data_IF_472425104468
#
_entry.id   IF_472425104468
#
_cell.length_a   1.000
_cell.length_b   1.000
_cell.length_c   1.000
_cell.angle_alpha   90.00
_cell.angle_beta   90.00
_cell.angle_gamma   90.00
#
_symmetry.space_group_name_H-M   'P 1'
#
loop_
_entity.id
_entity.type
_entity.pdbx_description
1 polymer ?
#
# COMPACT_ATOMS: atom_id res chain seq x y z
N UNK A 1 -10.31 -35.93 12.82
CA UNK A 1 -9.82 -35.33 11.79
C UNK A 1 -10.58 -34.63 10.44
N UNK A 2 -11.00 -33.41 9.91
CA UNK A 2 -12.04 -33.03 9.04
C UNK A 2 -11.82 -33.30 7.96
N UNK A 3 -12.29 -34.14 7.44
CA UNK A 3 -11.93 -34.90 5.67
C UNK A 3 -12.84 -33.65 5.01
N UNK A 4 -11.61 -32.63 4.71
CA UNK A 4 -11.74 -31.67 3.43
C UNK A 4 -11.57 -32.13 2.23
N UNK A 5 -11.67 -33.57 1.79
CA UNK A 5 -11.94 -33.94 0.64
C UNK A 5 -13.34 -33.87 0.21
N UNK A 6 -14.24 -34.32 1.76
CA UNK A 6 -15.59 -34.76 1.51
C UNK A 6 -16.83 -33.87 1.63
N UNK A 7 -16.00 -32.47 2.26
CA UNK A 7 -16.54 -31.44 2.48
C UNK A 7 -16.37 -29.80 1.99
N UNK A 8 -17.06 -29.59 0.99
CA UNK A 8 -16.27 -28.37 0.20
C UNK A 8 -16.69 -27.43 0.84
N UNK A 9 -17.48 -27.06 1.71
CA UNK A 9 -18.24 -26.15 2.36
C UNK A 9 -17.12 -25.79 3.55
N UNK A 10 -16.61 -26.87 4.52
CA UNK A 10 -15.64 -26.54 5.20
C UNK A 10 -14.63 -26.32 4.88
N UNK A 11 -13.71 -27.33 3.81
CA UNK A 11 -12.26 -26.82 3.16
C UNK A 11 -12.67 -25.16 2.20
N UNK A 12 -13.84 -24.61 1.89
CA UNK A 12 -14.27 -22.83 1.50
C UNK A 12 -13.97 -21.91 2.39
N UNK A 13 -14.84 -22.37 3.67
CA UNK A 13 -14.80 -21.49 5.09
C UNK A 13 -13.24 -21.65 5.45
N UNK A 14 -12.09 -22.71 5.70
CA UNK A 14 -10.90 -22.52 5.62
C UNK A 14 -9.90 -21.69 4.95
N UNK A 15 -10.20 -21.77 3.74
CA UNK A 15 -9.55 -21.03 2.80
C UNK A 15 -10.07 -19.54 2.63
N UNK A 16 -11.49 -19.29 2.98
CA UNK A 16 -11.77 -18.11 2.96
C UNK A 16 -10.77 -17.19 4.51
N UNK A 17 -10.86 -18.36 5.74
CA UNK A 17 -9.92 -17.60 6.84
C UNK A 17 -8.42 -17.61 6.76
N UNK A 18 -7.70 -18.46 5.82
CA UNK A 18 -6.51 -18.35 5.47
C UNK A 18 -6.51 -16.88 4.35
N UNK A 19 -7.22 -17.20 3.56
CA UNK A 19 -7.01 -15.22 2.95
C UNK A 19 -7.59 -14.45 3.58
N UNK A 20 -8.34 -14.13 4.80
CA UNK A 20 -8.57 -13.06 5.62
C UNK A 20 -7.53 -13.12 6.38
N UNK A 21 -6.75 -14.29 6.69
CA UNK A 21 -5.19 -14.04 7.67
C UNK A 21 -4.43 -14.02 6.99
N UNK A 22 -4.03 -14.16 5.58
CA UNK A 22 -2.57 -13.97 4.69
C UNK A 22 -2.85 -13.22 3.49
N UNK A 23 -4.05 -12.43 3.45
CA UNK A 23 -4.14 -11.77 2.17
C UNK A 23 -4.38 -12.38 1.05
N UNK A 24 -3.40 -13.76 0.86
CA UNK A 24 -3.28 -14.82 -0.12
C UNK A 24 -3.28 -16.03 -0.13
N UNK A 25 -3.82 -16.91 -0.78
CA UNK A 25 -3.37 -18.53 -0.66
C UNK A 25 -2.75 -18.67 -2.55
N UNK A 26 -1.98 -19.97 -1.92
CA UNK A 26 -1.02 -20.08 -3.50
C UNK A 26 -1.97 -22.18 -3.36
N UNK A 27 -2.23 -22.26 -4.81
CA UNK A 27 -3.19 -23.62 -5.02
C UNK A 27 -2.16 -24.75 -4.53
N UNK A 28 -1.06 -24.86 -5.02
CA UNK A 28 -0.12 -25.70 -4.59
C UNK A 28 0.05 -26.48 -2.88
N UNK A 29 0.35 -25.20 -2.17
CA UNK A 29 0.14 -24.95 -0.62
C UNK A 29 -0.73 -25.59 -0.14
N UNK A 30 -2.39 -24.72 -0.59
CA UNK A 30 -3.60 -25.31 0.01
C UNK A 30 -3.74 -26.92 -0.86
N UNK A 31 -3.32 -27.63 -1.46
CA UNK A 31 -3.59 -28.85 -2.12
C UNK A 31 -3.13 -29.91 -1.01
N UNK A 32 -1.66 -29.24 -1.10
CA UNK A 32 -1.06 -29.95 0.34
C UNK A 32 -1.95 -30.63 1.57
N UNK A 33 -1.91 -29.11 2.26
CA UNK A 33 -2.13 -29.14 3.24
C UNK A 33 -3.48 -29.71 3.76
N UNK A 34 -4.52 -29.60 2.83
CA UNK A 34 -5.79 -29.94 2.96
C UNK A 34 -6.22 -31.33 2.45
N UNK A 35 -4.98 -32.17 1.84
CA UNK A 35 -4.99 -33.41 1.10
C UNK A 35 -5.34 -33.61 0.15
N UNK A 36 -5.98 -32.80 -0.87
CA UNK A 36 -6.81 -32.63 -1.80
C UNK A 36 -5.87 -32.21 -3.28
N UNK A 37 -6.39 -32.61 -4.65
CA UNK A 37 -5.96 -32.04 -5.73
C UNK A 37 -5.69 -30.17 -5.83
N UNK A 38 -5.18 -29.62 -6.32
CA UNK A 38 -4.82 -28.51 -6.91
C UNK A 38 -6.19 -28.23 -7.99
N UNK A 39 -6.72 -29.13 -8.44
CA UNK A 39 -7.99 -28.79 -9.46
C UNK A 39 -8.98 -28.67 -8.56
N UNK A 40 -9.02 -29.12 -7.27
CA UNK A 40 -10.28 -29.00 -6.45
C UNK A 40 -10.05 -27.87 -5.98
N UNK A 41 -8.80 -27.04 -5.11
CA UNK A 41 -8.58 -26.08 -4.78
C UNK A 41 -8.91 -25.12 -6.08
N UNK A 42 -8.80 -25.30 -6.80
CA UNK A 42 -8.65 -23.97 -8.43
C UNK A 42 -10.26 -23.64 -8.59
N UNK A 43 -11.11 -24.83 -8.25
CA UNK A 43 -12.67 -24.60 -8.05
C UNK A 43 -13.18 -24.42 -7.09
N UNK A 44 -12.75 -24.46 -5.88
CA UNK A 44 -13.35 -23.68 -4.03
C UNK A 44 -12.96 -22.43 -4.71
N UNK A 45 -11.75 -21.53 -5.12
CA UNK A 45 -11.65 -20.10 -5.46
C UNK A 45 -12.12 -19.87 -6.84
N UNK A 46 -12.79 -20.47 -7.73
CA UNK A 46 -13.36 -20.10 -8.33
C UNK A 46 -14.95 -19.76 -7.86
N UNK A 47 -15.32 -21.01 -7.12
CA UNK A 47 -16.77 -20.41 -6.01
C UNK A 47 -16.33 -18.85 -5.28
N UNK A 48 -15.38 -18.82 -4.67
CA UNK A 48 -15.35 -17.67 -3.62
C UNK A 48 -15.26 -16.46 -4.22
N UNK A 49 -14.47 -16.60 -6.06
CA UNK A 49 -13.82 -15.31 -6.25
C UNK A 49 -15.28 -15.13 -7.30
N UNK A 50 -16.69 -16.04 -7.53
CA UNK A 50 -18.16 -15.31 -7.42
C UNK A 50 -18.70 -14.94 -6.94
N UNK A 51 -18.48 -15.35 -5.55
CA UNK A 51 -18.71 -14.26 -4.51
C UNK A 51 -18.37 -13.46 -4.15
N UNK A 52 -17.32 -12.52 -5.06
CA UNK A 52 -16.62 -11.92 -4.40
C UNK A 52 -15.73 -11.77 -2.86
N UNK A 53 -15.32 -12.69 -2.82
CA UNK A 53 -14.70 -13.15 -1.67
C UNK A 53 -13.11 -12.67 -1.77
N UNK A 54 -12.84 -13.36 -3.46
CA UNK A 54 -11.26 -13.30 -3.42
C UNK A 54 -11.02 -12.99 -5.16
N UNK A 55 -10.18 -12.21 -5.38
CA UNK A 55 -9.52 -12.50 -6.71
C UNK A 55 -8.92 -13.71 -7.18
N UNK A 56 -8.84 -14.48 -8.68
CA UNK A 56 -7.89 -15.48 -9.14
C UNK A 56 -6.76 -14.61 -9.36
N UNK A 57 -5.13 -15.01 -9.27
CA UNK A 57 -4.17 -14.58 -9.65
C UNK A 57 -3.63 -15.96 -10.54
N UNK A 58 -2.52 -16.09 -11.23
CA UNK A 58 -1.66 -17.11 -11.47
C UNK A 58 -1.17 -18.03 -10.13
N UNK A 59 -1.99 -19.35 -10.26
CA UNK A 59 -1.05 -20.00 -8.74
C UNK A 59 -1.91 -19.72 -7.79
N UNK A 60 -3.52 -19.08 -7.55
CA UNK A 60 -3.37 -18.91 -6.37
C UNK A 60 -5.08 -17.65 -6.44
N UNK A 61 -5.01 -17.04 -5.33
CA UNK A 61 -6.32 -16.07 -5.29
C UNK A 61 -5.78 -14.83 -4.00
N UNK A 62 -5.71 -13.90 -4.17
CA UNK A 62 -5.86 -12.61 -3.00
C UNK A 62 -6.97 -12.42 -2.63
N UNK A 63 -7.12 -11.74 -1.68
CA UNK A 63 -8.89 -11.45 -0.49
C UNK A 63 -9.00 -10.12 -1.64
N UNK A 64 -10.57 -10.31 -2.12
CA UNK A 64 -10.94 -9.33 -3.07
C UNK A 64 -10.79 -8.22 -1.64
N UNK A 65 -10.24 -6.87 -2.09
CA UNK A 65 -10.11 -6.00 -1.81
C UNK A 65 -11.34 -5.27 -2.54
N UNK A 66 -12.26 -4.36 -2.10
CA UNK A 66 -12.87 -3.23 -2.97
C UNK A 66 -11.91 -2.35 -3.70
N UNK A 67 -12.16 -2.57 -5.57
CA UNK A 67 -11.34 -1.68 -6.72
C UNK A 67 -10.81 -0.30 -5.43
N UNK A 68 -9.70 0.06 -5.70
CA UNK A 68 -9.70 1.08 -5.18
C UNK A 68 -10.87 2.00 -6.05
N UNK A 69 -11.10 2.51 -4.82
CA UNK A 69 -12.15 4.03 -4.94
C UNK A 69 -11.28 5.28 -5.92
N UNK A 70 -11.70 5.82 -6.79
CA UNK A 70 -10.84 6.77 -7.39
C UNK A 70 -10.77 8.19 -5.81
N UNK A 71 -9.86 8.86 -6.01
CA UNK A 71 -9.32 9.16 -4.85
C UNK A 71 -10.39 10.36 -4.00
N UNK A 72 -11.26 10.97 -5.07
CA UNK A 72 -11.95 11.69 -4.74
C UNK A 72 -13.31 11.38 -3.74
N UNK A 73 -13.54 9.71 -4.43
CA UNK A 73 -14.31 8.97 -2.80
C UNK A 73 -13.01 8.72 -1.89
N UNK A 74 -12.31 8.30 -2.14
CA UNK A 74 -11.07 7.98 -0.87
C UNK A 74 -10.95 9.31 0.23
N UNK A 75 -11.08 10.34 0.16
CA UNK A 75 -10.85 11.65 0.90
C UNK A 75 -11.84 11.53 1.50
N UNK A 76 -13.18 11.19 1.26
CA UNK A 76 -14.13 11.06 2.18
C UNK A 76 -13.85 9.81 3.16
N UNK A 77 -13.43 8.68 2.84
CA UNK A 77 -13.31 7.91 3.75
C UNK A 77 -12.26 7.59 4.66
N UNK A 78 -12.48 7.48 6.32
CA UNK A 78 -11.50 6.99 7.28
C UNK A 78 -10.78 8.47 7.54
N UNK A 79 -11.44 9.80 7.62
CA UNK A 79 -10.98 11.01 7.74
C UNK A 79 -10.23 11.39 8.57
N UNK A 80 -10.67 10.77 9.73
CA UNK A 80 -10.16 11.21 11.65
C UNK A 80 -8.77 10.21 11.68
N UNK A 81 -8.45 8.91 10.97
CA UNK A 81 -8.15 8.04 10.90
C UNK A 81 -6.30 8.07 10.01
N UNK A 82 -7.14 8.71 8.90
CA UNK A 82 -5.77 9.49 7.80
C UNK A 82 -5.29 10.84 8.64
N UNK A 83 -6.13 11.47 9.20
CA UNK A 83 -5.57 12.96 10.01
C UNK A 83 -4.18 12.22 11.29
N UNK A 84 -4.85 11.56 11.84
CA UNK A 84 -3.61 11.12 13.04
C UNK A 84 -2.51 10.55 11.99
N UNK A 85 -2.77 9.22 11.37
CA UNK A 85 -1.49 9.04 10.16
C UNK A 85 -0.44 9.77 10.09
N UNK A 86 -1.54 10.84 9.48
CA UNK A 86 -0.81 12.22 8.84
C UNK A 86 -0.19 12.78 9.46
N UNK A 87 -0.28 13.55 10.85
CA UNK A 87 -0.04 14.20 11.36
C UNK A 87 1.40 13.03 12.16
N UNK A 88 1.28 12.14 12.20
CA UNK A 88 2.24 11.12 12.53
C UNK A 88 3.69 11.34 11.33
N UNK A 89 3.34 11.31 10.41
CA UNK A 89 3.98 11.58 9.52
C UNK A 89 4.91 12.83 9.43
N UNK A 90 3.89 13.64 8.95
CA UNK A 90 4.39 15.34 9.53
C UNK A 90 5.68 15.42 10.62
N UNK A 91 5.43 14.59 11.65
CA UNK A 91 6.64 14.62 12.74
C UNK A 91 8.04 14.18 12.26
N UNK A 92 8.01 13.27 11.39
CA UNK A 92 8.77 12.17 10.65
C UNK A 92 10.13 13.08 9.79
N UNK A 93 9.51 14.09 9.31
CA UNK A 93 10.02 15.33 8.51
C UNK A 93 11.54 16.11 9.11
N UNK A 94 12.47 16.12 8.64
CA UNK A 94 13.25 17.36 9.25
C UNK A 94 13.58 18.47 8.38
N UNK A 95 13.34 19.68 8.82
CA UNK A 95 13.83 21.25 8.13
C UNK A 95 15.25 20.74 7.40
N UNK A 96 15.31 21.07 5.94
CA UNK A 96 16.30 20.61 5.29
C UNK A 96 16.08 19.79 4.37
N UNK A 97 15.49 18.61 4.57
CA UNK A 97 15.26 18.10 3.92
C UNK A 97 14.66 18.07 2.71
N UNK A 98 15.08 16.80 1.23
CA UNK A 98 14.42 17.17 0.42
C UNK A 98 13.38 15.62 0.37
N UNK A 99 12.54 15.78 0.45
CA UNK A 99 11.23 14.44 0.49
C UNK A 99 10.49 14.26 -0.63
N UNK A 100 10.19 13.23 -0.82
CA UNK A 100 9.03 13.01 -1.83
C UNK A 100 7.64 12.53 -1.34
N UNK A 101 6.62 13.18 -1.52
CA UNK A 101 5.04 12.81 -1.22
C UNK A 101 4.50 12.50 -2.41
N UNK A 102 3.88 11.26 -2.96
CA UNK A 102 3.23 10.40 -3.47
C UNK A 102 1.64 10.23 -3.33
N UNK A 103 1.15 10.88 -4.38
CA UNK A 103 -0.07 10.50 -4.44
C UNK A 103 -0.69 9.81 -3.52
N UNK A 104 -2.49 9.86 -2.69
CA UNK A 104 -3.35 9.28 -1.95
C UNK A 104 -3.59 10.40 -1.06
N UNK A 105 -5.00 10.01 -0.48
CA UNK A 105 -5.83 10.84 0.61
C UNK A 105 -4.93 10.65 1.92
N UNK A 106 -4.24 9.80 2.24
CA UNK A 106 -3.50 10.15 3.57
C UNK A 106 -2.35 11.08 3.13
N UNK A 107 -1.98 11.24 2.25
CA UNK A 107 -0.45 11.78 2.27
C UNK A 107 -0.78 12.96 1.43
N UNK A 108 -2.09 13.54 1.11
CA UNK A 108 -2.58 14.74 1.03
C UNK A 108 -2.90 15.17 2.39
N UNK A 109 -3.73 14.50 3.30
CA UNK A 109 -3.81 15.02 4.67
C UNK A 109 -2.59 15.49 6.04
N UNK A 110 -1.52 14.44 5.38
CA UNK A 110 0.12 14.78 5.73
C UNK A 110 0.77 16.13 4.91
N UNK A 111 0.40 16.32 3.81
CA UNK A 111 1.00 17.66 3.30
C UNK A 111 0.38 18.64 3.63
N UNK A 112 -0.76 18.56 4.37
CA UNK A 112 -1.83 19.93 5.19
C UNK A 112 -1.40 19.88 6.19
N UNK A 113 -0.89 18.63 7.00
CA UNK A 113 -0.43 18.77 8.10
C UNK A 113 1.15 19.12 8.43
N UNK A 114 2.03 19.49 7.52
CA UNK A 114 3.53 19.75 7.52
C UNK A 114 3.32 21.13 8.19
N UNK A 115 3.95 21.64 8.85
CA UNK A 115 4.93 22.91 10.08
C UNK A 115 4.93 23.63 8.65
N UNK A 116 4.53 24.87 8.33
CA UNK A 116 4.59 25.90 7.86
C UNK A 116 6.03 26.42 8.04
N UNK A 117 6.72 26.28 8.98
CA UNK A 117 7.95 27.13 9.30
C UNK A 117 9.14 26.09 9.33
N UNK A 118 8.78 24.57 8.30
CA UNK A 118 10.39 23.60 8.10
C UNK A 118 10.29 23.99 6.66
N UNK A 119 12.05 24.69 6.77
CA UNK A 119 12.65 24.47 4.98
C UNK A 119 12.46 23.35 4.31
N UNK A 120 11.89 23.11 3.26
CA UNK A 120 12.15 21.98 2.72
C UNK A 120 11.81 22.11 1.13
N UNK A 121 12.64 21.23 0.21
CA UNK A 121 11.86 20.64 -0.79
C UNK A 121 11.53 19.50 -0.97
N UNK A 122 9.94 19.58 -1.86
CA UNK A 122 9.01 18.47 -1.50
C UNK A 122 8.81 18.37 -3.45
N UNK A 123 9.21 17.32 -3.82
CA UNK A 123 8.62 15.92 -4.59
C UNK A 123 7.26 15.63 -4.69
N UNK A 124 6.68 15.77 -5.53
CA UNK A 124 5.27 15.57 -5.61
C UNK A 124 4.75 14.68 -7.01
N UNK A 125 4.05 14.16 -7.46
CA UNK A 125 3.44 13.57 -8.29
C UNK A 125 2.00 14.02 -8.66
N UNK A 126 1.32 14.20 -7.39
CA UNK A 126 0.11 14.83 -7.03
C UNK A 126 -0.02 16.45 -7.62
N UNK A 127 -0.73 16.90 -8.40
CA UNK A 127 -1.33 18.55 -8.22
C UNK A 127 -2.29 18.55 -7.50
N UNK A 128 -2.81 17.80 -6.74
CA UNK A 128 -3.73 18.69 -5.53
C UNK A 128 -2.46 19.00 -4.16
N UNK A 129 -1.78 17.86 -3.71
CA UNK A 129 -0.96 18.42 -3.24
C UNK A 129 0.18 19.04 -3.08
N UNK A 130 0.61 19.78 -4.59
CA UNK A 130 1.28 20.62 -4.73
C UNK A 130 0.62 21.51 -4.49
N UNK A 131 -0.38 22.29 -5.01
CA UNK A 131 -1.09 23.36 -4.71
C UNK A 131 -1.86 23.33 -2.80
N UNK A 132 -1.41 22.19 -2.61
CA UNK A 132 -1.55 22.42 -1.08
C UNK A 132 -0.21 23.23 -0.82
N UNK A 133 1.16 22.53 -0.69
CA UNK A 133 2.42 22.78 -0.47
C UNK A 133 2.97 24.19 -0.91
N UNK A 134 2.40 24.51 -2.00
CA UNK A 134 2.49 25.86 -2.57
C UNK A 134 1.86 26.94 -1.47
N UNK A 135 1.08 26.50 -0.83
CA UNK A 135 0.37 28.28 0.28
C UNK A 135 1.87 27.84 1.51
N UNK A 136 3.14 26.97 1.47
CA UNK A 136 3.68 27.06 2.65
C UNK A 136 4.63 27.99 2.23
N UNK A 137 5.54 29.09 2.81
CA UNK A 137 6.37 29.95 1.89
C UNK A 137 7.56 29.78 1.91
N UNK A 138 8.02 28.43 3.10
CA UNK A 138 9.14 28.22 2.96
C UNK A 138 9.55 26.63 2.15
N UNK A 139 8.63 26.04 1.29
CA UNK A 139 8.96 24.99 0.67
C UNK A 139 9.18 25.14 -0.97
N UNK A 140 10.14 24.73 -1.15
CA UNK A 140 10.32 24.60 -2.40
C UNK A 140 9.74 23.73 -3.28
N UNK A 141 8.44 23.22 -4.40
CA UNK A 141 7.72 22.14 -4.47
C UNK A 141 8.49 21.94 -6.08
N UNK A 142 8.32 20.89 -5.89
CA UNK A 142 9.13 20.54 -7.46
C UNK A 142 7.48 19.41 -8.15
N UNK A 143 7.09 19.57 -8.68
CA UNK A 143 5.73 18.58 -9.04
C UNK A 143 6.32 17.93 -10.74
N UNK A 144 6.30 17.28 -10.56
CA UNK A 144 6.95 15.92 -11.34
C UNK A 144 5.37 15.91 -12.44
N UNK A 145 5.70 16.20 -13.50
CA UNK A 145 4.79 15.94 -14.58
C UNK A 145 4.66 14.49 -15.75
N UNK A 146 3.33 14.66 -16.30
CA UNK A 146 3.16 13.47 -17.06
C UNK A 146 1.68 13.42 -17.45
N UNK A 147 1.12 11.80 -17.34
CA UNK A 147 -0.34 12.07 -17.66
C UNK A 147 -0.93 11.65 -16.01
N UNK A 148 -1.57 12.39 -16.09
CA UNK A 148 -2.67 12.41 -14.85
C UNK A 148 -3.62 11.10 -14.60
N UNK A 149 -3.03 10.22 -13.96
CA UNK A 149 -4.31 9.01 -13.92
C UNK A 149 -5.59 9.45 -13.02
N UNK A 150 -6.48 9.25 -12.78
CA UNK A 150 -8.11 9.87 -12.41
C UNK A 150 -7.69 8.89 -10.81
N UNK A 151 -7.50 7.45 -10.79
CA UNK A 151 -8.47 6.89 -9.99
C UNK A 151 -7.18 7.03 -8.73
N UNK A 152 -5.46 7.52 -9.11
CA UNK A 152 -4.60 7.68 -7.95
C UNK A 152 -4.32 9.45 -7.77
N UNK A 153 -5.29 9.88 -8.79
CA UNK A 153 -5.10 11.59 -8.85
C UNK A 153 -3.25 12.06 -8.99
N UNK A 154 -2.98 10.97 -9.41
CA UNK A 154 -0.99 11.13 -9.63
C UNK A 154 -1.01 11.01 -11.05
N UNK A 155 0.56 12.19 -11.28
CA UNK A 155 1.21 11.43 -12.94
C UNK A 155 1.37 10.33 -12.78
N UNK A 156 1.52 9.59 -13.16
CA UNK A 156 2.88 8.18 -13.52
C UNK A 156 2.97 7.95 -15.35
N UNK A 157 3.81 7.17 -15.77
CA UNK A 157 4.27 6.78 -16.83
C UNK A 157 5.78 7.25 -16.83
N UNK A 158 6.26 7.11 -18.21
CA UNK A 158 7.49 6.62 -18.28
C UNK A 158 7.89 8.56 -18.62
N UNK A 159 7.30 9.16 -18.65
CA UNK A 159 7.66 11.11 -17.89
C UNK A 159 7.96 11.25 -17.13
N UNK A 160 7.12 10.49 -16.15
CA UNK A 160 6.94 10.41 -14.78
C UNK A 160 8.16 10.41 -13.82
N UNK A 161 8.30 9.01 -14.49
CA UNK A 161 9.91 7.78 -13.87
C UNK A 161 10.93 8.65 -14.24
N UNK A 162 10.73 9.34 -15.41
CA UNK A 162 12.29 9.89 -16.14
C UNK A 162 12.57 11.25 -15.37
N UNK A 163 11.88 11.49 -14.63
CA UNK A 163 11.87 13.04 -14.21
C UNK A 163 12.54 12.39 -12.39
N UNK A 164 11.74 11.48 -11.45
CA UNK A 164 12.40 10.76 -10.44
C UNK A 164 13.72 10.37 -10.70
N UNK A 165 14.43 9.70 -11.93
CA UNK A 165 15.66 9.44 -11.78
C UNK A 165 16.50 10.28 -11.49
N UNK A 166 17.01 11.82 -11.67
CA UNK A 166 17.65 12.39 -11.47
C UNK A 166 17.14 13.12 -10.19
N UNK A 167 16.53 12.75 -9.10
CA UNK A 167 16.08 13.75 -7.91
C UNK A 167 16.41 12.53 -6.83
N UNK A 168 17.59 12.91 -5.92
CA UNK A 168 17.65 11.80 -4.10
C UNK A 168 17.17 12.44 -3.35
N UNK A 169 16.63 11.55 -2.79
CA UNK A 169 15.30 12.24 -1.01
C UNK A 169 15.22 11.18 -0.35
N UNK A 170 15.78 12.71 0.90
CA UNK A 170 16.40 11.64 2.44
C UNK A 170 15.06 11.08 2.72
N UNK A 171 13.61 11.19 2.42
CA UNK A 171 12.62 10.82 2.60
C UNK A 171 11.68 10.48 1.42
N UNK A 172 10.84 9.15 1.35
CA UNK A 172 9.76 8.96 0.49
C UNK A 172 8.28 8.86 1.17
N UNK A 173 7.48 9.10 1.66
CA UNK A 173 5.91 8.89 1.52
C UNK A 173 5.31 8.04 0.55
N UNK A 174 5.28 7.27 0.88
CA UNK A 174 5.07 6.43 -0.64
C UNK A 174 3.15 5.95 -0.09
N UNK A 175 2.47 5.95 -1.21
CA UNK A 175 0.96 5.92 -0.34
C UNK A 175 0.57 4.42 -0.63
N UNK A 176 0.13 3.41 0.36
CA UNK A 176 -0.30 1.98 -0.16
C UNK A 176 -2.04 1.87 -0.16
N UNK A 177 -1.79 0.77 -0.85
CA UNK A 177 -3.14 0.21 -1.27
C UNK A 177 -3.26 -1.41 -0.69
N UNK A 178 -2.32 -1.90 -0.64
CA UNK A 178 -2.26 -3.21 0.11
C UNK A 178 -1.04 -3.65 0.32
N UNK A 179 -0.69 -4.08 2.17
CA UNK A 179 0.48 -4.68 2.34
C UNK A 179 0.28 -5.85 2.88
N UNK A 180 1.14 -6.88 2.87
CA UNK A 180 1.67 -7.85 4.05
C UNK A 180 3.39 -7.82 3.93
N UNK A 181 3.56 -8.63 5.09
CA UNK A 181 4.79 -9.38 5.50
C UNK A 181 5.40 -9.89 4.80
N UNK A 182 4.87 -10.99 3.78
CA UNK A 182 5.21 -11.73 3.03
C UNK A 182 4.81 -11.65 1.91
N UNK A 183 4.28 -10.28 0.86
CA UNK A 183 4.13 -9.94 -0.13
C UNK A 183 4.87 -8.34 -0.24
N UNK A 184 4.87 -7.88 0.88
CA UNK A 184 5.34 -5.86 0.65
C UNK A 184 4.33 -5.63 0.40
N UNK A 185 4.34 -4.09 -0.30
CA UNK A 185 3.74 -3.06 -0.44
C UNK A 185 3.04 -3.70 -2.31
N UNK A 186 1.87 -3.43 -2.11
CA UNK A 186 1.44 -4.16 -3.56
C UNK A 186 -0.09 -3.09 -3.92
N UNK A 187 -0.10 -3.13 -5.37
CA UNK A 187 -1.22 -1.88 -5.69
C UNK A 187 -1.62 -2.42 -6.56
N UNK A 188 -2.99 -1.71 -6.91
CA UNK A 188 -4.26 -1.68 -8.23
C UNK A 188 -3.54 -2.00 -9.50
N UNK A 189 -2.67 -0.72 -9.80
CA UNK A 189 -2.28 -0.21 -11.07
C UNK A 189 -1.30 -0.60 -11.12
N UNK A 190 -0.50 -0.91 -12.27
CA UNK A 190 0.46 -1.06 -13.04
C UNK A 190 1.14 -0.04 -13.15
N UNK A 191 0.91 1.27 -13.70
CA UNK A 191 1.80 2.16 -13.88
C UNK A 191 1.89 3.22 -12.98
N UNK A 192 0.76 3.64 -11.75
CA UNK A 192 0.98 3.50 -10.51
C UNK A 192 2.26 2.56 -9.77
N UNK A 193 2.12 1.87 -9.62
CA UNK A 193 3.15 0.75 -9.23
C UNK A 193 4.43 0.46 -9.48
N UNK A 194 4.48 0.77 -10.90
CA UNK A 194 6.22 0.86 -11.86
C UNK A 194 6.40 2.12 -11.43
N UNK A 195 6.03 3.50 -10.76
CA UNK A 195 5.93 5.22 -10.77
C UNK A 195 6.84 4.69 -9.31
N UNK A 196 5.95 3.90 -8.40
CA UNK A 196 6.21 4.26 -7.13
C UNK A 196 8.06 3.48 -7.02
N UNK A 197 7.96 2.17 -7.68
CA UNK A 197 9.25 1.49 -7.77
C UNK A 197 10.37 2.16 -8.10
N UNK A 198 10.08 3.52 -8.88
CA UNK A 198 11.07 3.95 -9.30
C UNK A 198 11.24 5.26 -8.03
N UNK A 199 10.17 5.86 -8.01
CA UNK A 199 10.47 6.54 -6.47
C UNK A 199 11.09 5.37 -5.46
N UNK A 200 11.26 4.44 -4.86
CA UNK A 200 11.71 4.52 -3.82
C UNK A 200 13.29 3.97 -4.10
N UNK A 201 13.31 3.90 -5.05
CA UNK A 201 14.71 3.60 -5.51
C UNK A 201 15.60 4.56 -5.23
N UNK A 202 15.24 6.25 -5.13
CA UNK A 202 15.59 6.76 -5.08
C UNK A 202 15.53 7.86 -3.38
N UNK A 203 14.63 6.64 -2.75
CA UNK A 203 14.72 7.44 -1.43
C UNK A 203 15.68 6.57 -0.58
N UNK A 204 16.35 7.32 0.68
CA UNK A 204 17.46 7.23 1.54
C UNK A 204 16.64 6.34 2.61
N UNK A 205 15.50 6.96 2.99
CA UNK A 205 14.06 6.33 4.05
C UNK A 205 12.34 5.80 2.95
N UNK A 206 12.12 5.22 3.38
CA UNK A 206 11.48 4.90 2.58
C UNK A 206 9.81 4.60 4.09
N UNK A 207 9.22 5.22 3.41
CA UNK A 207 7.63 5.47 4.94
C UNK A 207 6.44 5.07 4.06
N UNK A 208 5.88 4.10 4.52
CA UNK A 208 4.64 3.92 3.71
C UNK A 208 3.60 3.81 5.30
N UNK A 209 2.25 4.75 4.73
CA UNK A 209 1.42 5.81 5.44
C UNK A 209 0.12 5.14 5.16
N UNK A 210 -0.43 4.06 5.61
CA UNK A 210 -1.26 3.23 5.65
C UNK A 210 -2.50 2.83 6.28
N UNK A 211 -4.10 2.70 6.61
CA UNK A 211 -4.93 2.02 7.50
C UNK A 211 -4.96 0.94 7.71
N UNK A 212 -5.03 0.25 9.20
CA UNK A 212 -5.03 -0.76 9.24
C UNK A 212 -5.90 -1.90 8.79
N UNK A 213 -6.96 -1.40 8.21
CA UNK A 213 -7.37 -2.42 7.05
C UNK A 213 -7.44 -3.01 5.96
N UNK A 214 -5.95 -2.45 5.71
CA UNK A 214 -4.58 -2.85 4.38
C UNK A 214 -4.05 -4.03 4.87
N UNK A 215 -3.87 -4.01 6.33
CA UNK A 215 -2.98 -5.30 6.58
C UNK A 215 -3.83 -6.32 7.24
N UNK A 216 -3.71 -7.54 6.88
CA UNK A 216 -2.96 -8.21 5.64
C UNK A 216 -3.74 -7.78 4.92
N UNK A 217 -3.16 -7.80 3.37
CA UNK A 217 -3.56 -7.36 2.17
C UNK A 217 -2.60 -7.15 0.97
N UNK A 218 -3.32 -7.98 -0.15
CA UNK A 218 -2.06 -8.02 -1.14
C UNK A 218 -3.20 -7.65 -2.39
N UNK A 219 -2.53 -6.90 -3.39
CA UNK A 219 -3.05 -6.26 -4.34
C UNK A 219 -2.28 -7.20 -5.88
N UNK A 220 -2.71 -6.96 -7.33
CA UNK A 220 -2.45 -7.52 -7.88
C UNK A 220 -0.39 -7.45 -9.01
N UNK A 221 -0.59 -6.24 -8.49
CA UNK A 221 1.33 -5.71 -8.56
C UNK A 221 2.15 -5.47 -7.64
N UNK A 222 2.81 -5.94 -7.78
CA UNK A 222 4.18 -5.51 -6.49
C UNK A 222 4.99 -4.25 -6.83
N UNK A 223 4.68 -3.30 -6.04
CA UNK A 223 5.29 -2.05 -5.90
C UNK A 223 6.59 -2.66 -5.28
N UNK A 224 6.96 -3.02 -4.44
CA UNK A 224 8.17 -3.96 -3.32
C UNK A 224 7.88 -4.03 -2.70
N UNK A 225 9.20 -5.05 -2.07
CA UNK A 225 9.18 -6.17 -1.15
C UNK A 225 9.21 -5.51 0.45
N UNK A 226 8.94 -6.09 1.42
CA UNK A 226 9.15 -5.60 3.06
C UNK A 226 10.67 -5.08 2.99
N UNK A 227 11.16 -5.99 2.79
CA UNK A 227 13.25 -5.15 3.21
C UNK A 227 13.09 -4.35 2.61
N UNK A 228 12.58 -3.43 1.98
CA UNK A 228 12.93 -2.19 0.90
C UNK A 228 11.63 -0.90 1.64
N UNK A 229 11.23 -1.53 3.13
CA UNK A 229 10.46 -0.37 3.56
C UNK A 229 11.25 -0.10 5.11
N UNK A 230 11.56 0.91 5.24
CA UNK A 230 12.02 1.31 6.47
C UNK A 230 11.54 1.52 7.75
N UNK A 231 9.97 2.56 7.63
CA UNK A 231 8.87 2.43 8.14
C UNK A 231 7.53 2.47 7.64
N UNK A 232 6.47 1.76 9.09
CA UNK A 232 5.15 1.89 8.53
C UNK A 232 4.66 2.88 9.69
N UNK A 233 3.73 3.64 9.40
CA UNK A 233 2.47 4.41 10.17
C UNK A 233 1.20 4.15 9.62
N UNK A 234 0.75 4.33 11.03
CA UNK A 234 -0.47 3.04 10.72
C UNK A 234 -1.07 3.11 12.12
N UNK A 235 -2.71 2.77 12.43
CA UNK A 235 -3.55 2.97 13.62
C UNK A 235 -2.75 1.97 14.94
N UNK A 236 -3.12 2.25 16.11
CA UNK A 236 -2.40 1.52 16.88
C UNK A 236 -3.78 -0.02 16.92
N UNK A 237 -4.79 -0.57 16.04
CA UNK A 237 -5.58 -1.74 16.34
C UNK A 237 -4.92 -2.56 15.25
N UNK A 238 -3.45 -2.17 14.60
CA UNK A 238 -2.92 -3.59 13.90
C UNK A 238 -2.24 -4.37 14.68
N UNK A 239 -2.87 -5.99 13.98
CA UNK A 239 -2.46 -7.21 14.83
C UNK A 239 -0.96 -7.24 15.23
N UNK A 240 -0.92 -7.87 16.52
CA UNK A 240 0.45 -8.04 16.77
C UNK A 240 1.27 -9.10 16.39
N UNK A 241 0.58 -10.08 15.13
CA UNK A 241 1.37 -10.99 14.63
C UNK A 241 2.24 -10.36 13.40
N UNK A 242 1.16 -9.29 12.91
CA UNK A 242 1.41 -8.94 11.43
C UNK A 242 2.75 -7.36 12.34
N UNK A 243 2.57 -6.77 13.24
CA UNK A 243 3.79 -5.74 13.57
C UNK A 243 5.10 -6.63 13.83
N UNK A 244 4.75 -8.06 14.33
CA UNK A 244 5.86 -8.36 15.23
C UNK A 244 6.61 -9.11 13.63
N UNK A 245 5.73 -9.80 12.73
CA UNK A 245 6.44 -9.70 10.93
C UNK A 245 7.03 -8.94 10.56
N UNK A 246 6.48 -7.73 10.72
CA UNK A 246 6.90 -6.48 9.75
C UNK A 246 8.62 -6.15 10.64
N UNK A 247 8.43 -6.37 11.76
CA UNK A 247 9.73 -6.02 12.96
C UNK A 247 10.93 -7.72 12.72
N UNK A 248 10.51 -8.24 12.09
CA UNK A 248 11.56 -9.23 11.81
C UNK A 248 11.89 -8.88 10.27
N UNK A 249 11.34 -8.04 9.52
CA UNK A 249 12.48 -7.16 8.08
C UNK A 249 12.42 -6.12 8.21
N UNK A 250 13.07 -5.69 9.17
CA UNK A 250 13.50 -4.18 10.45
C UNK A 250 13.04 -3.33 9.93
N UNK A 251 11.73 -3.42 10.16
CA UNK A 251 10.45 -2.53 9.86
C UNK A 251 9.95 -1.69 11.00
N UNK A 252 10.63 -0.14 11.31
CA UNK A 252 9.86 0.54 12.40
C UNK A 252 8.53 0.67 12.32
N UNK A 253 7.75 0.37 13.40
CA UNK A 253 6.23 0.50 13.49
C UNK A 253 6.15 1.78 14.28
N UNK A 254 5.47 2.78 13.49
CA UNK A 254 4.87 3.93 14.62
C UNK A 254 3.02 3.81 14.83
N UNK A 255 2.58 3.83 15.33
CA UNK A 255 1.39 3.54 15.84
C UNK A 255 0.63 4.77 16.16
N UNK A 256 -0.89 5.13 16.06
CA UNK A 256 -1.37 6.42 16.26
C UNK A 256 -2.81 6.27 16.62
#
# INVERSE_FOLDING_TARGET
MLDYAAFPEQRQALIYQILQENGRVICSELANRLGVSEHTIRRDLHELSKDGVCKKVYGGAVIALPESEDIAVRKGINVAKKSNIAQRCARLVKSGSCIFIDTGSTNLAMAEALPAELALTVVTNSPEIAAVLLKKPLFEVIMLGGAVQRSSGGCVGASAIAQVQDILFDQGFIGGCAMSPESGLTGFDYADCEFKKAVIKQCNETIVALTAEKIPAVARYVVTESSNIDVIVVEDNISKKYATAFQAHDIRIYTV
#
